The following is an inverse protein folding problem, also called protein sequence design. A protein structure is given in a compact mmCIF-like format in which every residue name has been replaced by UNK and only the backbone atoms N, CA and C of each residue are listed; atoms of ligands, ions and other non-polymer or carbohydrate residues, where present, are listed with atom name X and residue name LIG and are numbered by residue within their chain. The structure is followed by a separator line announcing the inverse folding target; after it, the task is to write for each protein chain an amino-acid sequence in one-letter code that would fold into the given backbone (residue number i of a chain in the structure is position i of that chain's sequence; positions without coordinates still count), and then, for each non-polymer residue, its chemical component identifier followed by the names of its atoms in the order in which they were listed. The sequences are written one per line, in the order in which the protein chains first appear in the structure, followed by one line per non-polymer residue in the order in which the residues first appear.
data_IF_690962574748
#
_entry.id   IF_690962574748
#
_cell.length_a   1.000
_cell.length_b   1.000
_cell.length_c   1.000
_cell.angle_alpha   90.00
_cell.angle_beta   90.00
_cell.angle_gamma   90.00
#
_symmetry.space_group_name_H-M   'P 1'
#
loop_
_entity.id
_entity.type
_entity.pdbx_description
1 polymer ?
#
# COMPACT_ATOMS: atom_id res chain seq x y z
N UNK A 1 -16.68 -12.03 18.79
CA UNK A 1 -17.19 -10.52 19.49
C UNK A 1 -17.03 -9.72 18.38
N UNK A 2 -18.08 -9.25 18.06
CA UNK A 2 -18.17 -8.35 16.62
C UNK A 2 -17.06 -6.77 16.90
N UNK A 3 -16.68 -6.90 16.13
CA UNK A 3 -15.55 -5.26 16.24
C UNK A 3 -15.93 -4.07 15.63
N UNK A 4 -16.08 -3.21 16.30
CA UNK A 4 -16.42 -1.45 16.36
C UNK A 4 -15.19 -1.07 15.94
N UNK A 5 -16.30 -0.65 14.26
CA UNK A 5 -15.04 0.67 13.15
C UNK A 5 -15.56 1.69 12.99
N UNK A 6 -14.40 2.36 13.26
CA UNK A 6 -14.74 3.88 12.75
C UNK A 6 -14.31 4.13 11.30
N UNK A 7 -14.77 4.70 10.27
CA UNK A 7 -14.33 5.23 8.72
C UNK A 7 -13.86 6.91 9.18
N UNK A 8 -12.44 6.91 8.85
CA UNK A 8 -12.09 8.58 8.55
C UNK A 8 -11.96 8.69 7.21
N UNK A 9 -12.48 9.67 6.97
CA UNK A 9 -12.51 10.14 5.24
C UNK A 9 -13.83 9.19 4.36
N UNK A 10 -14.88 8.89 5.10
CA UNK A 10 -15.73 8.11 5.04
C UNK A 10 -16.77 8.30 3.39
N UNK A 11 -16.94 9.72 3.27
CA UNK A 11 -17.14 10.32 1.95
C UNK A 11 -16.13 10.51 0.45
N UNK A 12 -14.89 9.68 0.86
CA UNK A 12 -13.85 9.49 -0.29
C UNK A 12 -14.31 8.47 -0.77
N UNK A 13 -13.59 8.04 -2.02
CA UNK A 13 -13.94 6.88 -2.62
C UNK A 13 -13.54 5.62 -2.10
N UNK A 14 -12.63 5.60 -1.92
CA UNK A 14 -12.05 4.40 -0.61
C UNK A 14 -13.09 4.55 0.68
N UNK A 15 -12.91 5.44 1.36
CA UNK A 15 -13.98 5.64 2.56
C UNK A 15 -15.27 4.90 2.18
N UNK A 16 -15.99 5.17 1.15
CA UNK A 16 -17.09 4.88 1.12
C UNK A 16 -17.03 3.22 0.62
N UNK A 17 -16.06 2.83 -0.33
CA UNK A 17 -15.71 1.19 -0.27
C UNK A 17 -15.70 0.42 0.81
N UNK A 18 -14.34 1.41 2.09
CA UNK A 18 -14.38 0.49 3.31
C UNK A 18 -15.86 0.37 4.20
N UNK A 19 -16.67 1.84 4.24
CA UNK A 19 -17.80 2.06 4.98
C UNK A 19 -18.66 0.28 4.40
N UNK A 20 -19.08 0.27 3.25
CA UNK A 20 -19.72 -0.62 2.93
C UNK A 20 -19.62 -2.07 3.05
N UNK A 21 -17.92 -2.94 2.72
CA UNK A 21 -17.67 -3.88 3.44
C UNK A 21 -17.52 -4.35 4.96
N UNK A 22 -17.49 -2.90 5.78
CA UNK A 22 -17.77 -3.11 7.17
C UNK A 22 -19.40 -3.45 7.21
N UNK A 23 -19.90 -2.52 6.61
CA UNK A 23 -21.52 -2.98 6.92
C UNK A 23 -22.10 -4.33 6.87
N UNK A 24 -21.71 -4.94 5.63
CA UNK A 24 -22.04 -6.30 4.90
C UNK A 24 -21.08 -7.38 5.83
N UNK A 25 -20.01 -7.05 6.47
CA UNK A 25 -19.21 -8.11 6.72
C UNK A 25 -19.56 -8.36 8.17
N UNK A 26 -19.83 -9.98 8.26
CA UNK A 26 -20.48 -10.47 9.62
C UNK A 26 -19.19 -10.10 10.89
N UNK A 27 -17.92 -9.93 10.55
CA UNK A 27 -17.16 -9.72 11.69
C UNK A 27 -16.59 -8.17 12.15
N UNK A 28 -17.51 -7.34 11.89
CA UNK A 28 -17.44 -5.71 11.51
C UNK A 28 -18.83 -5.15 11.88
N UNK A 29 -18.56 -3.96 13.12
CA UNK A 29 -19.90 -3.10 12.95
C UNK A 29 -19.14 -2.02 12.80
N UNK A 30 -20.03 -0.58 11.86
CA UNK A 30 -19.81 0.72 11.68
C UNK A 30 -20.08 1.42 12.76
N UNK A 31 -19.17 1.36 13.66
CA UNK A 31 -19.91 2.66 14.91
C UNK A 31 -19.76 4.08 14.23
N UNK A 32 -18.69 4.53 13.64
CA UNK A 32 -19.25 5.86 13.30
C UNK A 32 -18.48 6.05 11.70
N UNK A 33 -18.68 7.06 10.97
CA UNK A 33 -18.45 7.48 9.55
C UNK A 33 -17.95 9.32 10.05
N UNK A 34 -16.83 9.47 9.87
CA UNK A 34 -16.09 10.70 9.99
C UNK A 34 -15.76 11.32 8.34
N UNK A 35 -16.25 12.36 8.29
CA UNK A 35 -15.98 13.24 7.26
C UNK A 35 -14.96 14.19 7.76
N UNK A 36 -14.64 15.18 7.00
CA UNK A 36 -13.66 16.31 6.89
C UNK A 36 -14.36 17.62 8.26
N UNK A 37 -14.99 17.48 8.36
CA UNK A 37 -16.30 18.26 9.55
C UNK A 37 -16.29 17.20 10.48
N UNK A 38 -16.73 16.15 10.77
CA UNK A 38 -16.22 15.43 11.80
C UNK A 38 -15.43 15.41 13.13
N UNK A 39 -15.81 15.77 14.29
CA UNK A 39 -14.75 16.09 15.69
C UNK A 39 -14.25 14.65 15.61
N UNK A 40 -12.83 14.25 16.02
CA UNK A 40 -12.25 13.20 15.67
C UNK A 40 -12.91 12.52 17.52
N UNK A 41 -13.35 12.96 18.10
CA UNK A 41 -13.95 12.69 19.28
C UNK A 41 -15.00 11.67 19.11
N UNK A 42 -15.45 11.45 17.83
CA UNK A 42 -16.92 10.62 17.48
C UNK A 42 -16.22 9.19 17.23
N UNK A 43 -14.92 9.44 17.42
CA UNK A 43 -14.14 7.63 16.82
C UNK A 43 -14.56 6.89 18.60
N UNK A 44 -14.12 7.94 19.61
CA UNK A 44 -14.32 7.20 20.78
C UNK A 44 -15.28 6.24 21.50
N UNK A 45 -15.01 5.16 21.96
CA UNK A 45 -15.53 4.05 22.32
C UNK A 45 -15.58 3.10 20.65
N UNK A 46 -15.02 3.16 19.91
CA UNK A 46 -14.50 2.16 18.90
C UNK A 46 -13.56 1.46 18.94
N UNK A 47 -13.31 -0.15 18.56
CA UNK A 47 -12.39 -0.83 18.65
C UNK A 47 -11.55 -0.83 17.79
N UNK A 48 -11.31 0.13 16.71
CA UNK A 48 -10.81 -0.32 15.21
C UNK A 48 -11.37 1.36 14.39
N UNK A 49 -9.89 2.07 14.25
CA UNK A 49 -9.76 3.04 13.12
C UNK A 49 -9.65 2.73 11.57
N UNK A 50 -10.19 2.61 10.98
CA UNK A 50 -9.68 3.13 9.78
C UNK A 50 -9.50 4.64 9.01
N UNK A 51 -8.02 5.06 8.48
CA UNK A 51 -8.10 6.74 7.84
C UNK A 51 -7.90 6.04 6.45
N UNK A 52 -8.46 6.69 5.78
CA UNK A 52 -8.83 7.04 4.45
C UNK A 52 -8.99 8.41 3.98
N UNK A 53 -8.06 9.46 4.52
CA UNK A 53 -8.07 10.55 4.65
C UNK A 53 -7.08 10.97 3.29
N UNK A 54 -6.19 11.74 4.07
CA UNK A 54 -5.00 12.96 2.62
C UNK A 54 -4.09 13.33 3.65
N UNK A 55 -2.51 13.24 3.23
CA UNK A 55 -1.43 13.16 4.00
C UNK A 55 -1.45 14.36 5.20
N UNK A 56 -1.69 15.51 4.61
CA UNK A 56 -2.17 16.34 5.76
C UNK A 56 -2.77 15.81 6.85
N UNK A 57 -3.07 15.46 6.80
CA UNK A 57 -4.42 14.66 8.02
C UNK A 57 -3.90 13.97 9.03
N UNK A 58 -4.02 13.01 8.20
CA UNK A 58 -3.27 11.22 8.64
C UNK A 58 -2.88 11.58 10.03
N UNK A 59 -1.54 11.81 10.24
CA UNK A 59 -0.68 11.62 11.65
C UNK A 59 -1.87 12.32 12.35
N UNK A 60 -3.03 13.49 12.62
CA UNK A 60 -3.78 13.51 13.80
C UNK A 60 -4.37 12.62 14.10
N UNK A 61 -5.24 12.27 12.89
CA UNK A 61 -5.98 11.26 13.48
C UNK A 61 -5.14 10.17 13.84
N UNK A 62 -4.30 9.30 13.15
CA UNK A 62 -3.18 8.17 14.06
C UNK A 62 -2.89 8.45 15.38
N UNK A 63 -2.41 9.97 15.76
CA UNK A 63 -2.11 10.27 16.74
C UNK A 63 -2.84 10.45 17.82
N UNK A 64 -4.58 10.69 17.56
CA UNK A 64 -5.44 10.69 18.88
C UNK A 64 -5.64 9.24 18.95
N UNK A 65 -6.17 9.09 17.57
CA UNK A 65 -6.72 7.04 17.77
C UNK A 65 -5.50 6.65 18.93
N UNK A 66 -4.49 6.17 18.91
CA UNK A 66 -3.09 5.70 19.76
C UNK A 66 -2.61 6.16 20.95
N UNK A 67 -3.40 7.72 21.15
CA UNK A 67 -3.51 8.53 22.40
C UNK A 67 -4.80 8.07 22.88
N UNK A 68 -5.95 7.46 22.90
CA UNK A 68 -6.65 6.70 23.46
C UNK A 68 -7.27 5.03 23.11
N UNK A 69 -5.97 4.95 22.94
CA UNK A 69 -6.05 3.29 22.88
C UNK A 69 -6.62 2.64 21.52
N UNK A 70 -6.55 3.12 20.72
CA UNK A 70 -7.51 2.61 19.63
C UNK A 70 -6.39 1.91 18.29
N UNK A 71 -6.99 0.53 17.91
CA UNK A 71 -5.94 0.64 16.91
C UNK A 71 -6.43 0.99 15.62
N UNK A 72 -5.18 1.12 14.91
CA UNK A 72 -5.46 2.04 13.57
C UNK A 72 -5.23 1.01 12.17
N UNK A 73 -5.90 1.14 11.07
CA UNK A 73 -5.47 0.44 9.53
C UNK A 73 -5.22 2.03 9.20
N UNK A 74 -4.35 2.65 8.55
CA UNK A 74 -3.70 3.32 7.47
C UNK A 74 -3.83 3.19 6.22
N UNK A 75 -4.81 3.40 5.50
CA UNK A 75 -4.52 3.70 3.98
C UNK A 75 -4.26 4.80 2.79
N UNK A 76 -4.35 5.66 3.92
CA UNK A 76 -3.50 7.44 3.61
C UNK A 76 -1.96 6.98 3.23
N UNK A 77 -2.28 7.77 2.27
CA UNK A 77 -0.56 7.91 1.53
C UNK A 77 0.70 8.93 2.30
N UNK A 78 1.87 8.98 2.21
CA UNK A 78 2.60 9.85 2.58
C UNK A 78 3.36 9.53 3.80
N UNK A 79 3.16 8.41 4.26
CA UNK A 79 4.12 8.11 5.27
C UNK A 79 5.76 7.91 5.32
N UNK A 80 6.29 8.83 5.77
CA UNK A 80 7.78 8.66 5.32
C UNK A 80 8.18 7.83 6.80
N UNK A 81 9.69 7.63 6.26
CA UNK A 81 10.69 7.00 7.21
C UNK A 81 10.37 7.22 8.56
N UNK A 82 10.80 8.47 8.67
CA UNK A 82 10.63 9.43 9.86
C UNK A 82 9.36 9.95 10.30
N UNK A 83 8.23 9.57 9.74
CA UNK A 83 7.13 9.43 10.57
C UNK A 83 6.42 8.39 11.46
N UNK A 84 6.89 7.38 10.44
CA UNK A 84 6.92 5.89 10.70
C UNK A 84 7.70 5.59 12.01
N UNK A 85 9.08 6.03 11.81
CA UNK A 85 10.00 6.03 13.13
C UNK A 85 9.45 6.47 14.47
N UNK A 86 8.84 8.17 14.38
CA UNK A 86 8.27 8.82 15.15
C UNK A 86 7.26 7.89 15.87
N UNK A 87 6.51 7.70 14.96
CA UNK A 87 4.89 6.86 15.73
C UNK A 87 5.53 5.11 16.57
N UNK A 88 6.60 4.81 15.98
CA UNK A 88 7.19 3.47 16.47
C UNK A 88 7.52 4.12 18.16
N UNK A 89 8.12 5.04 18.24
CA UNK A 89 8.66 5.27 19.57
C UNK A 89 7.71 6.03 20.34
N UNK A 90 6.46 6.65 19.42
CA UNK A 90 5.58 6.83 20.86
C UNK A 90 4.59 5.84 21.02
N UNK A 91 4.97 4.85 20.13
CA UNK A 91 3.92 3.59 20.43
C UNK A 91 4.50 3.04 21.74
N UNK A 92 5.95 2.13 21.47
CA UNK A 92 6.69 1.59 22.50
C UNK A 92 6.28 1.97 23.80
N UNK A 93 5.54 2.90 24.31
CA UNK A 93 5.79 3.54 25.48
C UNK A 93 4.16 3.38 26.03
N UNK A 94 3.37 2.86 24.44
CA UNK A 94 1.69 2.48 24.80
C UNK A 94 1.83 1.01 24.73
N UNK A 95 2.21 0.00 24.82
CA UNK A 95 2.41 -1.69 24.31
C UNK A 95 1.26 -1.86 24.59
N UNK A 96 -0.09 -1.73 24.36
CA UNK A 96 -1.12 -2.37 24.03
C UNK A 96 -1.73 -2.03 22.36
N UNK A 97 -1.44 -1.01 21.66
CA UNK A 97 -1.69 -0.49 20.90
C UNK A 97 -1.27 -0.81 19.10
N UNK A 98 -2.31 -1.08 17.69
CA UNK A 98 -1.45 -1.52 17.12
C UNK A 98 -1.52 -0.06 15.62
N UNK A 99 -0.58 -0.11 14.70
CA UNK A 99 -1.20 0.48 13.97
C UNK A 99 -0.76 -0.43 12.57
N UNK A 100 -1.22 -0.15 11.84
CA UNK A 100 -1.17 -1.33 10.28
C UNK A 100 -1.46 -0.04 9.15
N UNK A 101 -0.12 0.22 8.82
CA UNK A 101 -0.03 1.10 7.25
C UNK A 101 0.28 0.56 6.35
N UNK A 102 -1.02 0.74 5.15
CA UNK A 102 -1.06 0.15 4.14
C UNK A 102 -1.03 0.98 2.47
N UNK A 103 0.10 1.18 2.15
CA UNK A 103 0.43 2.22 0.82
C UNK A 103 -0.31 1.31 -0.16
N UNK A 104 -0.62 0.59 -0.40
CA UNK A 104 -1.72 -0.62 -1.43
C UNK A 104 -2.22 -1.59 -0.70
N UNK A 105 -4.06 -1.47 -1.19
CA UNK A 105 -4.84 -2.54 -0.16
C UNK A 105 -4.94 -3.63 -1.61
N UNK A 106 -4.63 -3.75 -2.80
CA UNK A 106 -4.63 -4.79 -3.37
C UNK A 106 -3.51 -5.71 -3.53
N UNK A 107 -4.45 -7.05 -3.54
CA UNK A 107 -3.56 -8.46 -2.78
C UNK A 107 -2.51 -8.78 -3.88
N UNK A 108 -3.56 -8.29 -5.21
CA UNK A 108 -2.97 -8.90 -6.64
C UNK A 108 -1.38 -8.03 -6.85
N UNK A 109 -1.61 -6.61 -6.58
CA UNK A 109 -0.78 -6.03 -7.03
C UNK A 109 1.35 -6.17 -5.95
N UNK A 110 0.28 -6.34 -4.60
CA UNK A 110 1.67 -6.58 -3.30
C UNK A 110 2.26 -7.88 -4.44
N UNK A 111 1.11 -8.94 -3.96
CA UNK A 111 1.61 -10.87 -5.08
C UNK A 111 2.60 -10.36 -5.94
N UNK A 112 2.55 -9.71 -7.02
CA UNK A 112 2.85 -9.28 -8.22
C UNK A 112 4.34 -8.53 -8.07
N UNK A 113 4.64 -7.48 -6.73
CA UNK A 113 5.49 -6.81 -6.50
C UNK A 113 5.99 -7.92 -5.77
N UNK A 114 5.90 -9.13 -4.88
CA UNK A 114 6.93 -9.84 -4.05
C UNK A 114 7.22 -11.05 -5.28
N UNK A 115 6.99 -11.05 -6.34
CA UNK A 115 6.85 -12.58 -7.25
C UNK A 115 8.14 -11.70 -8.07
N UNK A 116 8.09 -10.27 -8.49
CA UNK A 116 8.96 -9.81 -8.97
C UNK A 116 10.11 -9.68 -8.14
N UNK A 117 10.30 -9.32 -6.91
CA UNK A 117 11.77 -9.43 -6.23
C UNK A 117 12.48 -10.80 -5.84
N UNK A 118 11.25 -11.78 -6.04
CA UNK A 118 12.24 -12.82 -6.16
C UNK A 118 12.46 -13.62 -7.67
N UNK A 119 11.91 -13.42 -9.11
CA UNK A 119 12.74 -13.44 -9.80
C UNK A 119 13.80 -12.97 -10.39
N UNK A 120 14.09 -11.43 -9.76
CA UNK A 120 15.30 -10.44 -10.01
C UNK A 120 16.70 -11.37 -9.38
N UNK A 121 16.64 -11.89 -8.86
CA UNK A 121 18.37 -12.78 -9.08
C UNK A 121 18.89 -13.25 -9.92
N UNK A 122 17.54 -13.79 -10.91
CA UNK A 122 17.95 -14.75 -12.07
C UNK A 122 17.98 -14.16 -13.25
N UNK A 123 17.33 -12.98 -13.47
CA UNK A 123 17.91 -12.32 -14.47
C UNK A 123 18.68 -11.32 -14.55
N UNK A 124 18.99 -10.90 -15.94
CA UNK A 124 20.35 -9.84 -15.86
C UNK A 124 19.41 -8.62 -16.19
N UNK A 125 18.52 -8.56 -17.69
CA UNK A 125 17.67 -7.32 -17.61
C UNK A 125 16.48 -7.56 -17.05
N UNK A 126 15.82 -6.69 -16.86
CA UNK A 126 14.50 -5.91 -15.98
C UNK A 126 14.01 -4.53 -15.70
N UNK A 127 12.86 -4.40 -16.57
CA UNK A 127 12.32 -3.05 -17.32
C UNK A 127 10.44 -3.32 -16.43
N UNK A 128 10.00 -2.00 -15.90
CA UNK A 128 8.82 -1.89 -15.79
C UNK A 128 8.23 -1.30 -16.18
N UNK A 129 6.88 -1.49 -16.71
CA UNK A 129 5.81 -0.79 -17.78
C UNK A 129 4.60 -0.29 -16.77
N UNK A 130 4.67 0.91 -16.37
CA UNK A 130 3.04 0.60 -15.50
C UNK A 130 2.21 2.21 -16.24
N UNK A 131 0.89 1.97 -16.54
CA UNK A 131 0.25 2.66 -16.69
C UNK A 131 -0.90 2.93 -15.88
N UNK A 132 -1.15 4.03 -15.68
CA UNK A 132 -2.90 4.42 -15.22
C UNK A 132 -3.55 5.74 -15.60
N UNK A 133 -4.95 6.11 -15.25
CA UNK A 133 -5.59 6.69 -15.50
C UNK A 133 -4.96 8.11 -15.94
N UNK A 134 -5.19 8.70 -16.89
CA UNK A 134 -4.94 10.27 -17.47
C UNK A 134 -4.89 11.33 -16.42
N UNK A 135 -5.32 11.19 -15.23
CA UNK A 135 -5.37 12.17 -14.24
C UNK A 135 -4.42 11.36 -12.94
N UNK A 136 -3.49 10.79 -13.23
CA UNK A 136 -2.82 10.68 -12.10
C UNK A 136 -1.58 11.46 -12.14
N UNK A 137 -0.89 11.96 -11.48
CA UNK A 137 -0.11 13.33 -11.45
C UNK A 137 1.48 12.75 -10.93
N UNK A 138 1.30 11.67 -9.98
CA UNK A 138 3.08 10.99 -10.29
C UNK A 138 3.22 10.42 -10.94
N UNK A 139 4.33 10.55 -11.88
CA UNK A 139 5.32 9.33 -12.66
C UNK A 139 6.67 9.07 -12.21
N UNK A 140 7.11 8.10 -11.86
CA UNK A 140 6.62 7.16 -11.73
C UNK A 140 5.02 6.91 -10.81
N UNK A 141 4.33 5.67 -10.59
CA UNK A 141 3.80 4.85 -10.02
C UNK A 141 4.58 5.18 -8.59
N UNK A 142 4.00 5.31 -7.34
CA UNK A 142 4.67 4.60 -6.11
C UNK A 142 4.33 3.27 -5.79
N UNK A 143 3.41 2.74 -6.74
CA UNK A 143 4.10 0.90 -6.67
C UNK A 143 5.33 0.58 -7.58
N UNK A 144 5.30 1.25 -8.53
CA UNK A 144 6.69 0.84 -9.53
C UNK A 144 7.76 1.44 -8.83
N UNK A 145 8.05 2.53 -7.79
CA UNK A 145 8.79 2.65 -7.55
C UNK A 145 9.42 1.71 -6.21
N UNK A 146 8.46 1.20 -5.74
CA UNK A 146 8.86 0.03 -4.76
C UNK A 146 8.83 -0.64 -5.02
N UNK A 147 8.53 -1.28 -6.19
CA UNK A 147 8.71 -2.67 -6.96
C UNK A 147 10.31 -2.73 -7.35
N UNK A 148 10.72 -1.51 -8.40
CA UNK A 148 12.12 -1.34 -8.50
C UNK A 148 13.26 -1.81 -7.34
N UNK A 149 12.78 -0.64 -6.12
CA UNK A 149 13.80 -0.86 -5.18
C UNK A 149 13.53 -2.23 -4.69
N UNK A 150 12.31 -3.29 -4.13
CA UNK A 150 12.93 -4.54 -3.97
C UNK A 150 13.43 -5.55 -5.02
N UNK A 151 13.32 -5.05 -6.61
CA UNK A 151 14.38 -5.29 -7.17
C UNK A 151 16.08 -5.31 -6.62
N UNK A 152 15.85 -3.83 -6.66
CA UNK A 152 17.43 -3.64 -6.33
C UNK A 152 18.10 -3.86 -5.32
N UNK A 153 17.53 -4.22 -4.30
CA UNK A 153 17.25 -4.65 -2.50
C UNK A 153 17.90 -6.55 -2.81
N UNK A 154 16.65 -6.67 -3.18
CA UNK A 154 16.83 -8.98 -4.04
C UNK A 154 18.31 -8.86 -5.02
N UNK A 155 18.47 -7.70 -5.18
CA UNK A 155 19.96 -7.79 -6.45
C UNK A 155 21.17 -7.36 -5.73
N UNK A 156 21.46 -6.77 -4.52
CA UNK A 156 22.09 -6.28 -3.71
C UNK A 156 23.82 -6.75 -4.05
N UNK A 157 23.65 -8.30 -3.74
CA UNK A 157 24.93 -9.06 -4.20
C UNK A 157 25.89 -9.38 -5.51
N UNK A 158 24.37 -9.26 -6.71
CA UNK A 158 24.84 -9.21 -8.40
C UNK A 158 25.13 -8.16 -8.72
N UNK A 159 24.72 -6.89 -8.07
CA UNK A 159 24.81 -5.78 -8.75
C UNK A 159 24.05 -5.42 -9.39
N UNK A 160 23.83 -4.28 -10.49
CA UNK A 160 22.69 -3.01 -11.34
C UNK A 160 22.16 -3.81 -12.09
N UNK A 161 21.14 -3.72 -12.30
CA UNK A 161 20.58 -4.60 -13.72
C UNK A 161 21.23 -3.88 -15.10
N UNK A 162 21.37 -4.60 -15.84
CA UNK A 162 22.25 -4.14 -17.37
C UNK A 162 20.74 -3.31 -17.92
N UNK A 163 20.87 -2.27 -18.19
CA UNK A 163 19.66 -1.10 -18.84
C UNK A 163 20.67 -0.46 -19.62
N UNK A 164 20.69 -1.27 -20.83
CA UNK A 164 21.86 -0.42 -21.86
C UNK A 164 21.10 1.31 -22.38
N UNK A 165 22.28 2.54 -22.77
CA UNK A 165 21.68 3.45 -22.89
C UNK A 165 20.67 4.14 -22.00
N UNK A 166 21.07 3.62 -20.74
CA UNK A 166 20.03 4.26 -19.45
C UNK A 166 19.87 6.14 -19.95
N UNK A 167 20.71 6.75 -20.13
CA UNK A 167 20.59 7.68 -20.46
C UNK A 167 20.21 8.56 -20.65
N UNK A 168 19.30 7.67 -22.43
CA UNK A 168 18.26 8.56 -22.69
C UNK A 168 16.84 8.75 -22.24
N UNK A 169 16.33 9.64 -22.91
CA UNK A 169 15.03 9.99 -22.92
C UNK A 169 14.16 9.14 -22.71
N UNK A 170 13.91 8.16 -23.78
CA UNK A 170 13.00 6.96 -23.97
C UNK A 170 13.25 5.98 -23.09
N UNK A 171 14.40 5.89 -22.58
CA UNK A 171 14.98 4.72 -21.72
C UNK A 171 14.29 4.35 -20.17
N UNK A 172 13.12 5.47 -19.96
CA UNK A 172 12.37 5.88 -18.60
C UNK A 172 12.57 6.42 -17.73
N UNK A 173 12.29 6.37 -16.64
CA UNK A 173 13.08 6.74 -15.35
C UNK A 173 13.51 5.45 -14.16
N UNK A 174 14.94 5.79 -13.93
CA UNK A 174 15.89 5.28 -13.82
C UNK A 174 15.79 4.47 -11.69
N UNK A 175 15.09 3.72 -11.08
CA UNK A 175 14.94 3.25 -9.77
C UNK A 175 16.03 2.45 -9.33
N UNK A 176 16.38 2.57 -8.28
CA UNK A 176 17.56 0.95 -8.18
C UNK A 176 17.94 0.23 -9.38
N UNK A 177 18.52 1.17 -10.67
CA UNK A 177 19.43 0.61 -11.66
C UNK A 177 18.13 -0.04 -12.98
N UNK A 178 16.51 0.11 -12.49
CA UNK A 178 15.67 -0.59 -13.22
C UNK A 178 15.14 0.62 -13.98
N UNK A 179 14.93 0.50 -15.40
CA UNK A 179 14.09 1.44 -15.97
C UNK A 179 12.62 1.26 -15.47
N UNK A 180 11.82 2.54 -15.29
CA UNK A 180 10.34 2.29 -15.68
C UNK A 180 9.93 3.21 -16.43
N UNK A 181 9.15 2.83 -17.41
CA UNK A 181 8.11 3.65 -18.41
C UNK A 181 6.83 3.94 -17.84
N UNK A 182 6.40 5.24 -17.85
CA UNK A 182 5.47 5.42 -17.40
C UNK A 182 4.58 6.03 -18.40
N UNK A 183 3.11 5.21 -18.96
CA UNK A 183 1.91 5.49 -19.82
C UNK A 183 0.32 5.94 -18.51
N UNK A 184 0.53 7.54 -19.43
CA UNK A 184 -1.27 7.85 -18.81
C UNK A 184 -1.97 8.11 -19.83
N UNK A 185 -3.28 7.07 -19.72
CA UNK A 185 -4.31 6.73 -20.86
C UNK A 185 -5.97 6.86 -20.03
N UNK A 186 -6.66 7.17 -21.26
CA UNK A 186 -8.06 6.91 -20.92
C UNK A 186 -8.87 5.21 -20.89
N UNK A 187 -9.30 4.93 -20.28
CA UNK A 187 -9.50 3.14 -20.15
C UNK A 187 -8.86 2.69 -19.27
N UNK A 188 -7.98 3.33 -18.60
CA UNK A 188 -6.43 2.32 -18.03
C UNK A 188 -6.97 2.70 -16.09
N UNK A 189 -7.29 2.05 -15.30
CA UNK A 189 -7.22 2.17 -13.89
C UNK A 189 -6.15 2.19 -12.89
N UNK A 190 -5.30 1.31 -13.42
CA UNK A 190 -3.63 0.81 -12.83
C UNK A 190 -3.11 -0.49 -13.33
N UNK A 191 -2.02 -0.26 -13.81
CA UNK A 191 -1.59 -1.93 -14.45
C UNK A 191 0.04 -1.57 -14.10
N UNK A 192 0.56 -2.63 -14.14
CA UNK A 192 1.93 -2.57 -14.32
C UNK A 192 2.70 -4.34 -14.74
N UNK A 193 3.68 -4.21 -15.34
CA UNK A 193 4.06 -5.03 -16.56
C UNK A 193 5.81 -5.13 -15.68
N UNK A 194 6.06 -6.26 -15.10
CA UNK A 194 7.99 -6.16 -14.88
C UNK A 194 8.34 -7.45 -15.88
N UNK A 195 9.22 -6.87 -16.78
CA UNK A 195 9.72 -7.90 -17.65
C UNK A 195 11.26 -8.27 -17.48
N UNK A 196 11.05 -9.63 -17.73
CA UNK A 196 12.83 -9.66 -16.94
C UNK A 196 13.07 -10.77 -18.73
N UNK A 197 14.24 -9.97 -18.95
CA UNK A 197 14.91 -10.86 -20.01
C UNK A 197 15.95 -11.70 -19.38
N UNK A 198 16.03 -12.82 -19.98
CA UNK A 198 16.98 -13.77 -20.07
C UNK A 198 17.72 -14.47 -20.97
N UNK A 199 18.92 -15.51 -21.36
CA UNK A 199 19.26 -15.93 -22.44
C UNK A 199 18.10 -17.17 -23.09
N UNK A 200 17.25 -16.46 -24.46
CA UNK A 200 16.62 -17.14 -24.88
C UNK A 200 15.10 -17.31 -24.34
N UNK A 201 14.51 -16.56 -23.19
CA UNK A 201 13.23 -16.76 -22.34
C UNK A 201 13.11 -15.06 -22.30
N UNK A 202 11.69 -15.13 -21.96
CA UNK A 202 10.79 -13.79 -21.49
C UNK A 202 10.48 -14.18 -20.16
N UNK A 203 10.24 -13.70 -19.12
CA UNK A 203 9.25 -13.99 -18.22
C UNK A 203 8.92 -12.52 -17.67
N UNK A 204 7.45 -12.35 -17.67
CA UNK A 204 6.80 -11.21 -17.47
C UNK A 204 5.63 -10.74 -16.18
N UNK A 205 5.83 -10.56 -15.33
CA UNK A 205 4.59 -10.67 -14.20
C UNK A 205 3.59 -9.52 -14.01
N UNK A 206 2.44 -9.94 -14.89
CA UNK A 206 1.90 -8.63 -15.11
C UNK A 206 0.65 -8.82 -13.60
N UNK A 207 0.00 -7.34 -13.27
CA UNK A 207 -0.84 -7.03 -12.36
C UNK A 207 -1.65 -5.94 -13.03
N UNK A 208 -2.72 -6.23 -13.33
CA UNK A 208 -4.04 -4.72 -13.29
C UNK A 208 -5.40 -4.91 -12.87
N UNK A 209 -5.45 -3.63 -12.14
CA UNK A 209 -6.41 -2.79 -11.84
C UNK A 209 -7.66 -2.71 -12.56
N UNK A 210 -8.81 -3.88 -12.44
CA UNK A 210 -10.24 -3.72 -13.21
C UNK A 210 -11.37 -2.67 -12.68
N UNK A 211 -11.01 -2.69 -11.46
CA UNK A 211 -12.16 -1.93 -10.84
C UNK A 211 -11.55 -1.85 -9.19
N UNK A 212 -12.12 -0.67 -8.74
CA UNK A 212 -12.17 -0.67 -6.89
C UNK A 212 -12.16 -1.77 -6.48
N UNK A 213 -12.97 -3.24 -6.78
CA UNK A 213 -13.27 -4.02 -5.85
C UNK A 213 -11.97 -4.78 -6.14
N UNK A 214 -10.93 -4.61 -6.18
CA UNK A 214 -9.74 -5.26 -6.09
C UNK A 214 -9.05 -5.05 -4.46
N UNK A 215 -9.95 -4.13 -4.31
CA UNK A 215 -8.62 -3.35 -2.72
C UNK A 215 -9.51 -4.20 -1.38
N UNK A 216 -11.30 -4.81 -2.46
CA UNK A 216 -12.03 -4.98 -1.09
C UNK A 216 -11.09 -6.14 0.15
N UNK A 217 -10.18 -7.21 -0.46
CA UNK A 217 -10.11 -8.19 0.03
C UNK A 217 -8.67 -7.81 1.06
N UNK A 218 -8.21 -6.42 0.28
CA UNK A 218 -6.94 -6.14 1.19
C UNK A 218 -7.74 -5.36 2.37
N UNK A 219 -8.25 -5.01 2.13
CA UNK A 219 -9.19 -4.11 3.33
C UNK A 219 -9.30 -4.71 4.60
N UNK A 220 -10.35 -5.60 4.06
CA UNK A 220 -11.00 -6.95 5.45
C UNK A 220 -9.58 -7.68 5.68
N UNK A 221 -8.71 -7.66 5.20
CA UNK A 221 -7.34 -8.73 5.69
C UNK A 221 -6.55 -7.57 6.44
N UNK A 222 -6.32 -6.13 6.31
CA UNK A 222 -5.54 -5.60 7.27
C UNK A 222 -6.84 -5.13 8.39
N UNK A 223 -8.35 -4.94 8.13
CA UNK A 223 -8.84 -5.07 9.32
C UNK A 223 -8.97 -5.75 10.54
N UNK A 224 -9.31 -7.32 9.93
CA UNK A 224 -9.15 -8.31 10.75
C UNK A 224 -7.96 -8.71 11.21
N UNK A 225 -6.28 -8.19 10.99
CA UNK A 225 -4.76 -7.91 11.14
C UNK A 225 -4.80 -7.08 12.22
N UNK A 226 -5.56 -6.08 11.72
CA UNK A 226 -5.35 -4.77 13.48
C UNK A 226 -5.96 -4.91 14.78
N UNK A 227 -7.32 -6.01 14.61
CA UNK A 227 -7.85 -6.30 16.11
C UNK A 227 -7.05 -6.67 16.88
N UNK A 228 -5.61 -7.36 16.56
CA UNK A 228 -4.78 -7.80 17.55
C UNK A 228 -3.63 -6.83 17.05
N UNK A 229 -3.35 -6.38 16.66
CA UNK A 229 -2.07 -6.00 15.78
C UNK A 229 -1.76 -5.43 17.05
N UNK A 230 -0.25 -5.22 17.72
CA UNK A 230 0.89 -4.30 18.26
C UNK A 230 1.64 -3.52 17.99
N UNK A 231 2.29 -2.49 17.88
CA UNK A 231 3.20 -2.05 17.63
C UNK A 231 2.46 -1.22 16.19
N UNK A 232 4.26 -0.87 15.40
CA UNK A 232 4.02 -0.85 13.86
C UNK A 232 3.95 -1.81 12.50
N UNK A 233 3.04 -1.78 11.95
CA UNK A 233 3.35 -2.98 11.09
C UNK A 233 3.33 -2.05 9.27
N UNK A 234 4.39 -1.91 8.41
CA UNK A 234 4.11 -1.27 7.05
C UNK A 234 4.03 -2.56 6.24
N UNK A 235 2.96 -2.39 4.98
CA UNK A 235 2.75 -3.48 4.02
C UNK A 235 2.26 -4.27 4.03
N UNK A 236 0.96 -4.55 3.12
CA UNK A 236 -0.25 -5.80 3.41
C UNK A 236 0.90 -7.04 3.04
N UNK A 237 1.88 -7.11 2.67
CA UNK A 237 2.77 -8.13 2.39
C UNK A 237 3.03 -8.71 3.63
N UNK A 238 3.25 -8.33 4.60
CA UNK A 238 3.60 -8.66 6.15
C UNK A 238 2.55 -9.25 6.91
N UNK A 239 1.33 -9.02 6.26
CA UNK A 239 -0.15 -9.94 6.87
C UNK A 239 -0.17 -10.88 5.56
N UNK A 240 0.03 -11.26 4.94
CA UNK A 240 -0.26 -12.09 3.72
C UNK A 240 1.25 -13.13 3.96
N UNK A 241 0.60 -14.50 4.06
CA UNK A 241 1.26 -15.49 4.70
C UNK A 241 1.84 -16.19 3.32
N UNK A 242 3.03 -15.79 3.00
CA UNK A 242 3.70 -15.94 1.04
C UNK A 242 4.23 -17.63 1.56
N UNK A 243 4.11 -18.05 2.35
CA UNK A 243 5.05 -19.57 3.05
C UNK A 243 6.62 -19.32 2.86
N UNK A 244 6.95 -19.33 3.94
CA UNK A 244 8.12 -19.03 4.46
C UNK A 244 9.02 -20.46 4.46
#
# INVERSE_FOLDING_TARGET
MITKVAVVGATGRMGQLATRLIETSEDFELFASLDSKAPLADMLGTDLVIDLTVPSVSPSIVEFAVANGINVVVGTSGWSHERITSLERTITDKLAVGVIIIPNFSVGSVLATQFAALAAPFFESIEIIEAHHAGKVDSPSGTAVRTAELIGDARAALGPVKAPHADQRARGQQVSSVPIHSLRMQGVVAKQDVIFGGTGEILTVTHETLSPSSYEAGILLALRAARTARGVTVGLDKLINLGS
#
